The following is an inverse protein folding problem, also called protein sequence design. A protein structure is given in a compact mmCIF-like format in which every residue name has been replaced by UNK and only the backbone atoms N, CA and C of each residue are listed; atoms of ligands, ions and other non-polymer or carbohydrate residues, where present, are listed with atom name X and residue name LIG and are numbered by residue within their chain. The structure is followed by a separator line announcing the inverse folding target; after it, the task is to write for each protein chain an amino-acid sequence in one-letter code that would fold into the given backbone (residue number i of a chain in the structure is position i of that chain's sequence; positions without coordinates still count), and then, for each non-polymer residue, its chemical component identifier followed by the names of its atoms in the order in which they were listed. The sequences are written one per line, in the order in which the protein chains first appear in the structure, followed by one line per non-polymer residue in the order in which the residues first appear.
data_IF_456086753292
#
_entry.id   IF_456086753292
#
_cell.length_a   1.000
_cell.length_b   1.000
_cell.length_c   1.000
_cell.angle_alpha   90.00
_cell.angle_beta   90.00
_cell.angle_gamma   90.00
#
_symmetry.space_group_name_H-M   'P 1'
#
loop_
_entity.id
_entity.type
_entity.pdbx_description
1 polymer ?
#
# COMPACT_ATOMS: atom_id res chain seq x y z
N UNK A 1 17.83 4.57 5.73
CA UNK A 1 16.27 4.11 4.45
C UNK A 1 16.64 3.48 3.63
N UNK A 2 16.73 2.16 3.51
CA UNK A 2 16.73 1.55 1.64
C UNK A 2 15.31 1.98 1.25
N UNK A 3 15.50 2.29 -0.03
CA UNK A 3 14.50 2.07 -0.97
C UNK A 3 14.73 0.73 -2.01
N UNK A 4 13.27 -0.22 -2.15
CA UNK A 4 13.14 -1.38 -2.66
C UNK A 4 12.60 -1.10 -3.53
N UNK A 5 12.35 -1.66 -5.02
CA UNK A 5 11.96 -1.56 -5.83
C UNK A 5 10.49 -2.65 -5.89
N UNK A 6 9.77 -2.13 -6.72
CA UNK A 6 8.40 -3.44 -6.74
C UNK A 6 7.64 -3.62 -5.46
N UNK A 7 7.76 -2.86 -4.87
CA UNK A 7 6.88 -2.13 -3.63
C UNK A 7 5.99 -1.13 -3.21
N UNK A 8 4.79 -1.51 -2.58
CA UNK A 8 4.14 0.07 -2.39
C UNK A 8 4.32 0.95 -1.46
N UNK A 9 4.28 2.10 -1.53
CA UNK A 9 5.03 3.29 -0.68
C UNK A 9 4.20 4.10 -0.40
N UNK A 10 4.05 5.28 0.55
CA UNK A 10 3.51 6.43 1.02
C UNK A 10 4.88 7.31 0.52
N UNK A 11 4.72 8.56 0.18
CA UNK A 11 5.81 9.38 -0.80
C UNK A 11 5.59 10.64 0.29
N UNK A 12 5.99 10.96 1.37
CA UNK A 12 6.15 12.16 2.11
C UNK A 12 7.08 13.33 1.76
N UNK A 13 6.32 14.51 1.58
CA UNK A 13 6.95 15.77 1.47
C UNK A 13 8.39 15.94 2.74
N UNK A 14 8.96 16.27 2.54
CA UNK A 14 10.29 16.79 3.32
C UNK A 14 9.99 18.90 3.67
N UNK A 15 10.24 18.68 5.01
CA UNK A 15 9.76 20.60 5.21
C UNK A 15 11.10 20.82 6.04
N UNK A 16 11.71 21.50 5.36
CA UNK A 16 13.36 21.67 6.33
C UNK A 16 13.63 20.90 7.10
N UNK A 17 14.46 19.78 6.37
CA UNK A 17 14.84 18.77 7.05
C UNK A 17 13.87 17.71 7.49
N UNK A 18 12.70 18.26 8.08
CA UNK A 18 12.10 16.82 9.21
C UNK A 18 11.13 16.23 8.03
N UNK A 19 10.83 14.83 8.51
CA UNK A 19 10.13 14.43 7.55
C UNK A 19 8.24 14.80 7.95
N UNK A 20 7.51 15.03 7.15
CA UNK A 20 6.21 15.50 7.16
C UNK A 20 5.03 14.31 7.38
N UNK A 21 3.73 14.36 7.81
CA UNK A 21 2.44 13.84 7.17
C UNK A 21 1.83 14.06 6.48
N UNK A 22 2.32 14.92 5.19
CA UNK A 22 1.88 15.48 4.03
C UNK A 22 2.20 14.79 2.87
N UNK A 23 1.59 13.80 1.99
CA UNK A 23 2.01 12.28 1.24
C UNK A 23 1.65 13.35 0.02
N UNK A 24 2.59 12.62 -1.04
CA UNK A 24 1.71 12.94 -2.19
C UNK A 24 0.39 11.79 -2.63
N UNK A 25 -0.49 12.52 -2.95
CA UNK A 25 -1.88 12.57 -3.03
C UNK A 25 -2.06 12.65 -4.48
N UNK A 26 -3.08 11.47 -5.14
CA UNK A 26 -3.60 12.21 -6.17
C UNK A 26 -5.18 12.06 -6.05
N UNK A 27 -5.74 13.60 -6.83
CA UNK A 27 -7.10 14.34 -6.33
C UNK A 27 -7.99 13.43 -6.35
N UNK A 28 -8.66 12.86 -5.21
CA UNK A 28 -10.23 12.19 -5.63
C UNK A 28 -10.26 10.16 -6.33
N UNK A 29 -10.87 9.54 -5.74
CA UNK A 29 -10.23 7.95 -6.30
C UNK A 29 -10.80 7.71 -7.96
N UNK A 30 -10.31 8.92 -8.51
CA UNK A 30 -11.06 8.84 -10.10
C UNK A 30 -9.65 8.20 -10.77
N UNK A 31 -9.94 7.49 -11.83
CA UNK A 31 -9.22 7.13 -12.86
C UNK A 31 -9.13 8.08 -14.45
N UNK A 32 -9.88 9.19 -14.10
CA UNK A 32 -10.07 10.34 -15.74
C UNK A 32 -8.40 10.90 -15.36
N UNK A 33 -8.00 10.72 -16.68
CA UNK A 33 -6.66 11.39 -16.88
C UNK A 33 -6.31 13.07 -17.31
N UNK A 34 -5.52 13.47 -16.69
CA UNK A 34 -5.34 14.64 -15.54
C UNK A 34 -5.55 15.16 -14.96
N UNK A 35 -5.75 13.81 -14.07
CA UNK A 35 -6.39 14.34 -12.16
C UNK A 35 -5.06 14.92 -11.69
N UNK A 36 -5.52 15.81 -11.37
CA UNK A 36 -4.15 16.75 -10.77
C UNK A 36 -3.98 15.59 -9.29
N UNK A 37 -2.51 15.90 -9.19
CA UNK A 37 -1.69 15.43 -7.77
C UNK A 37 -1.32 16.53 -6.92
N UNK A 38 -1.71 16.49 -5.75
CA UNK A 38 -1.16 17.45 -4.44
C UNK A 38 -0.36 16.75 -3.53
N UNK A 39 0.02 17.24 -2.47
CA UNK A 39 0.44 16.85 -1.21
C UNK A 39 -1.20 16.81 0.03
N UNK A 40 -1.06 15.85 0.60
CA UNK A 40 -2.11 16.13 1.48
C UNK A 40 -1.57 15.57 2.85
N UNK A 41 -2.48 15.49 4.06
CA UNK A 41 -2.24 15.25 5.25
C UNK A 41 -2.60 13.54 4.94
N UNK A 42 -2.09 12.76 5.79
CA UNK A 42 -1.76 11.69 5.57
C UNK A 42 -3.36 11.36 6.65
N UNK A 43 -3.96 10.35 6.16
CA UNK A 43 -5.41 9.52 6.44
C UNK A 43 -5.28 7.95 6.78
N UNK A 44 -6.18 7.97 7.61
CA UNK A 44 -6.30 6.83 7.87
C UNK A 44 -7.57 6.22 7.37
N UNK A 45 -8.55 6.93 6.82
CA UNK A 45 -9.38 6.58 6.16
C UNK A 45 -9.37 6.09 4.74
N UNK A 46 -10.32 5.65 3.47
CA UNK A 46 -10.68 5.07 2.18
C UNK A 46 -9.78 6.07 1.66
N UNK A 47 -9.21 7.52 2.00
CA UNK A 47 -8.67 8.25 0.92
C UNK A 47 -7.41 8.38 1.27
N UNK A 48 -6.81 7.29 2.11
CA UNK A 48 -5.35 7.11 2.37
C UNK A 48 -5.21 6.10 1.10
N UNK A 49 -5.67 5.77 0.55
CA UNK A 49 -5.23 4.99 -0.53
C UNK A 49 -4.59 5.77 -1.76
N UNK A 50 -5.37 6.72 -1.60
CA UNK A 50 -5.24 7.76 -2.37
C UNK A 50 -3.18 8.11 -2.55
N UNK A 51 -3.31 8.01 -1.82
CA UNK A 51 -1.93 8.06 -1.43
C UNK A 51 -1.08 7.04 -1.08
N UNK A 52 -0.99 5.82 -1.76
CA UNK A 52 -0.51 4.57 -1.91
C UNK A 52 -0.06 4.75 -3.39
N UNK A 53 1.37 4.15 -3.40
CA UNK A 53 2.00 4.04 -4.68
C UNK A 53 2.87 2.74 -5.01
N UNK A 54 2.42 2.23 -5.67
CA UNK A 54 3.18 0.76 -6.13
C UNK A 54 4.32 1.55 -7.56
N UNK A 55 5.38 1.63 -6.86
CA UNK A 55 6.48 1.99 -7.42
C UNK A 55 7.67 0.58 -8.14
N UNK A 56 7.36 0.41 -9.06
CA UNK A 56 7.83 -0.55 -9.80
C UNK A 56 9.40 -0.01 -11.39
N UNK A 57 9.70 -1.05 -11.28
CA UNK A 57 11.10 -0.97 -12.07
C UNK A 57 10.77 -1.29 -13.90
N UNK A 58 10.97 -0.09 -14.77
CA UNK A 58 10.54 -0.72 -16.13
C UNK A 58 11.56 -1.75 -16.72
N UNK A 59 10.87 -3.03 -16.69
CA UNK A 59 11.69 -4.22 -17.61
C UNK A 59 12.51 -3.88 -18.69
N UNK A 60 13.88 -4.33 -18.00
CA UNK A 60 15.25 -3.90 -19.31
C UNK A 60 15.42 -2.75 -19.05
N UNK A 61 15.03 -1.87 -17.93
CA UNK A 61 15.31 -0.24 -17.97
C UNK A 61 15.51 -0.08 -16.05
N UNK A 62 16.87 -0.65 -16.01
CA UNK A 62 17.18 -0.41 -14.36
C UNK A 62 17.22 0.88 -14.01
N UNK A 63 16.59 1.07 -12.79
CA UNK A 63 16.79 2.67 -12.18
C UNK A 63 15.84 3.52 -12.63
N UNK A 64 14.99 2.71 -13.99
CA UNK A 64 14.00 3.51 -14.33
C UNK A 64 12.41 3.11 -13.55
N UNK A 65 11.93 3.70 -13.02
CA UNK A 65 10.46 3.05 -12.39
C UNK A 65 9.22 3.81 -13.03
N UNK A 66 7.97 3.50 -12.64
CA UNK A 66 6.91 3.77 -13.00
C UNK A 66 6.16 3.78 -11.37
N UNK A 67 5.61 5.46 -10.93
CA UNK A 67 4.86 5.32 -9.66
C UNK A 67 3.06 5.06 -10.38
N UNK A 68 2.29 4.20 -9.82
CA UNK A 68 1.16 3.51 -9.94
C UNK A 68 0.14 4.29 -8.72
N UNK A 69 -0.60 4.64 -9.04
CA UNK A 69 -1.91 4.95 -7.72
C UNK A 69 -2.75 3.47 -7.51
N UNK A 70 -2.62 2.82 -6.47
CA UNK A 70 -3.29 1.66 -6.21
C UNK A 70 -4.94 1.95 -5.95
N UNK A 71 -5.29 2.72 -6.20
CA UNK A 71 -6.45 3.04 -5.57
C UNK A 71 -7.66 3.30 -7.13
N UNK A 72 -6.50 4.16 -7.93
CA UNK A 72 -6.88 4.38 -8.95
C UNK A 72 -6.85 3.76 -10.68
N UNK A 73 -4.97 2.99 -10.15
CA UNK A 73 -4.70 2.20 -11.28
C UNK A 73 -3.93 3.31 -12.12
N UNK A 74 -4.51 4.44 -11.90
CA UNK A 74 -3.31 5.61 -13.29
C UNK A 74 -2.34 5.59 -12.84
N UNK A 75 -1.16 6.05 -13.57
CA UNK A 75 0.22 6.55 -13.20
C UNK A 75 0.64 8.03 -12.95
N UNK A 76 1.74 8.36 -11.75
CA UNK A 76 2.01 9.25 -11.63
C UNK A 76 3.07 9.85 -13.09
N UNK A 77 2.76 11.13 -13.94
CA UNK A 77 2.52 11.52 -15.28
C UNK A 77 3.34 13.21 -15.24
N UNK A 78 3.94 13.34 -15.86
CA UNK A 78 4.51 14.88 -16.23
C UNK A 78 3.29 15.05 -17.09
N UNK A 79 2.69 16.03 -17.14
CA UNK A 79 1.82 16.45 -18.56
C UNK A 79 2.89 16.85 -20.09
N UNK A 80 2.51 15.94 -20.65
CA UNK A 80 3.11 16.13 -22.42
C UNK A 80 4.82 15.87 -22.55
N UNK A 81 5.49 15.36 -20.91
CA UNK A 81 7.13 15.33 -20.40
C UNK A 81 7.40 16.48 -20.73
N UNK A 82 7.06 17.59 -20.84
CA UNK A 82 7.36 19.29 -20.66
C UNK A 82 8.46 19.58 -19.53
N UNK A 83 9.28 20.15 -19.97
CA UNK A 83 10.76 20.35 -19.32
C UNK A 83 10.23 21.96 -18.82
N UNK A 84 9.33 22.44 -18.86
CA UNK A 84 8.69 24.01 -18.06
C UNK A 84 8.81 24.05 -16.96
N UNK A 85 9.30 24.67 -15.93
CA UNK A 85 8.43 24.74 -14.62
C UNK A 85 7.38 24.94 -14.56
N UNK A 86 6.99 24.59 -13.39
CA UNK A 86 5.18 24.34 -13.22
C UNK A 86 4.92 23.34 -13.82
N UNK A 87 5.06 22.31 -14.44
CA UNK A 87 4.17 21.80 -15.78
C UNK A 87 3.56 20.55 -14.78
N UNK A 88 2.78 20.39 -14.38
CA UNK A 88 1.64 19.89 -14.50
C UNK A 88 1.68 18.03 -13.84
N UNK A 89 1.79 17.88 -12.57
CA UNK A 89 2.09 16.44 -12.37
C UNK A 89 0.62 15.69 -12.43
N UNK A 90 -0.09 14.95 -12.56
CA UNK A 90 -1.31 14.01 -12.95
C UNK A 90 -0.82 12.73 -12.95
N UNK A 91 -2.28 12.00 -12.80
CA UNK A 91 -2.65 10.76 -12.55
C UNK A 91 -3.39 10.66 -14.25
N UNK A 92 -2.67 9.30 -14.82
CA UNK A 92 -2.90 9.35 -16.51
C UNK A 92 -2.90 7.71 -16.73
N UNK A 93 -3.74 7.05 -17.61
CA UNK A 93 -3.97 5.99 -18.12
C UNK A 93 -2.41 5.91 -19.08
N UNK A 94 -1.61 5.34 -18.71
CA UNK A 94 -0.14 5.47 -19.48
C UNK A 94 -0.08 4.36 -19.92
N UNK A 95 0.57 4.00 -21.48
CA UNK A 95 1.01 2.53 -21.56
C UNK A 95 2.21 2.48 -20.83
N UNK A 96 2.16 2.18 -19.41
CA UNK A 96 3.28 2.23 -18.81
C UNK A 96 3.99 1.27 -18.40
N UNK A 97 5.12 1.01 -18.40
CA UNK A 97 6.07 -0.09 -18.65
C UNK A 97 6.79 0.00 -20.11
N UNK A 98 6.50 0.79 -21.09
CA UNK A 98 7.00 0.92 -22.15
C UNK A 98 7.71 1.64 -22.47
N UNK A 99 8.99 1.56 -23.38
CA UNK A 99 10.17 2.83 -23.42
C UNK A 99 9.57 3.95 -24.09
N UNK A 100 8.76 4.02 -24.68
CA UNK A 100 8.14 5.26 -24.97
C UNK A 100 7.34 6.19 -24.29
N UNK A 101 6.65 5.65 -22.71
CA UNK A 101 5.87 6.68 -22.08
C UNK A 101 7.20 7.06 -21.57
N UNK A 102 7.62 8.01 -21.55
CA UNK A 102 8.82 8.80 -20.90
C UNK A 102 8.30 9.70 -19.77
N UNK A 103 7.31 10.39 -19.86
CA UNK A 103 6.32 11.28 -19.57
C UNK A 103 5.84 10.57 -17.76
N UNK A 104 5.57 9.29 -18.23
CA UNK A 104 5.06 8.67 -16.69
C UNK A 104 6.41 7.51 -15.97
N UNK A 105 7.79 7.68 -16.44
CA UNK A 105 8.98 7.25 -16.38
C UNK A 105 9.53 7.62 -14.87
N UNK A 106 10.46 7.39 -14.14
CA UNK A 106 10.67 8.71 -13.19
C UNK A 106 11.89 8.01 -12.65
N UNK A 107 13.28 8.79 -12.03
CA UNK A 107 14.41 7.93 -11.38
C UNK A 107 14.26 8.53 -10.47
N UNK A 108 14.28 7.75 -9.28
CA UNK A 108 14.68 7.76 -7.66
C UNK A 108 16.05 7.85 -7.72
N UNK A 109 16.66 9.20 -6.97
CA UNK A 109 17.81 9.83 -7.02
C UNK A 109 17.99 9.92 -5.57
N UNK A 110 18.70 8.90 -4.66
CA UNK A 110 19.29 9.25 -3.70
C UNK A 110 20.04 10.55 -3.04
N UNK A 111 19.23 11.31 -2.16
CA UNK A 111 20.30 11.97 -1.57
C UNK A 111 20.59 12.04 0.07
N UNK A 112 21.18 11.86 0.57
CA UNK A 112 21.44 11.35 1.33
C UNK A 112 20.42 10.52 2.58
N UNK A 113 19.24 10.71 3.22
CA UNK A 113 18.24 10.08 4.09
C UNK A 113 17.40 9.74 3.36
N UNK A 114 17.04 11.12 2.04
CA UNK A 114 16.02 11.10 1.36
C UNK A 114 15.83 10.89 -0.06
N UNK A 115 15.36 11.01 -0.76
CA UNK A 115 15.22 10.91 -2.75
C UNK A 115 15.13 12.38 -3.52
N UNK A 116 15.19 12.47 -4.34
CA UNK A 116 14.53 13.59 -5.65
C UNK A 116 14.13 12.23 -6.41
N UNK A 117 12.88 12.58 -7.36
CA UNK A 117 12.41 11.68 -8.26
C UNK A 117 12.60 12.84 -9.35
N UNK A 118 13.09 12.45 -9.91
CA UNK A 118 13.37 13.05 -11.56
C UNK A 118 12.69 12.27 -12.91
N UNK A 119 11.88 12.93 -13.92
CA UNK A 119 11.11 12.79 -14.83
C UNK A 119 12.06 12.19 -16.12
N UNK A 120 11.92 11.44 -16.57
CA UNK A 120 12.76 10.63 -17.54
C UNK A 120 12.61 11.77 -18.55
N UNK A 121 11.41 11.96 -19.05
CA UNK A 121 11.36 12.74 -20.56
C UNK A 121 11.98 13.64 -20.35
N UNK A 122 11.51 15.00 -19.45
CA UNK A 122 12.01 16.34 -19.00
C UNK A 122 13.61 16.24 -18.40
N UNK A 123 13.53 15.67 -17.95
CA UNK A 123 14.92 16.08 -16.58
C UNK A 123 14.48 16.66 -15.07
N UNK A 124 13.43 17.08 -15.10
CA UNK A 124 12.58 17.96 -14.33
C UNK A 124 12.53 17.06 -13.18
N UNK A 125 11.82 17.61 -12.24
CA UNK A 125 12.18 17.06 -10.53
C UNK A 125 10.87 17.26 -10.16
N UNK A 126 10.15 16.17 -9.20
CA UNK A 126 8.73 16.26 -8.63
C UNK A 126 8.95 17.57 -7.56
N UNK A 127 7.93 18.52 -7.63
CA UNK A 127 8.35 19.93 -6.94
C UNK A 127 6.78 19.95 -6.13
N UNK A 128 7.11 21.04 -5.06
CA UNK A 128 5.51 21.71 -4.57
C UNK A 128 5.58 22.88 -5.39
N UNK A 129 4.47 23.57 -5.70
CA UNK A 129 4.10 24.90 -6.28
C UNK A 129 4.63 25.82 -5.42
N UNK A 130 4.69 26.91 -5.70
CA UNK A 130 5.24 28.28 -4.89
C UNK A 130 5.67 27.84 -3.10
N UNK A 131 6.48 26.75 -3.46
CA UNK A 131 7.46 26.42 -2.46
C UNK A 131 7.06 25.93 -0.85
N UNK A 132 5.67 25.55 -0.83
CA UNK A 132 4.85 25.79 0.30
C UNK A 132 4.46 24.16 0.53
N UNK A 133 4.98 23.83 1.95
CA UNK A 133 4.49 22.67 2.58
C UNK A 133 3.16 22.22 3.30
N UNK A 134 2.22 22.97 2.57
CA UNK A 134 1.27 22.51 3.37
C UNK A 134 -0.03 21.67 2.73
N UNK A 135 -1.12 20.73 3.15
CA UNK A 135 -1.69 20.74 2.50
C UNK A 135 -2.40 21.08 1.56
N UNK A 136 -2.45 20.60 -0.07
CA UNK A 136 -3.58 21.11 -0.88
C UNK A 136 -2.30 21.74 -2.03
N UNK A 137 -1.17 21.84 -1.75
CA UNK A 137 -0.25 22.50 -2.45
C UNK A 137 -0.30 21.58 -3.69
N UNK A 138 -0.30 22.10 -4.81
CA UNK A 138 0.24 21.03 -5.87
C UNK A 138 1.40 20.93 -5.94
N UNK A 139 1.16 19.60 -6.93
CA UNK A 139 2.50 18.78 -7.07
C UNK A 139 3.16 19.47 -8.67
N UNK A 140 4.39 19.58 -8.82
CA UNK A 140 4.24 20.03 -9.96
C UNK A 140 6.13 19.31 -10.72
N UNK A 141 6.48 19.52 -12.27
CA UNK A 141 7.87 19.34 -12.37
C UNK A 141 8.72 20.51 -12.20
N UNK A 142 9.67 20.75 -11.94
CA UNK A 142 10.30 22.16 -11.74
C UNK A 142 11.92 21.39 -11.79
N UNK A 143 12.93 22.26 -12.84
CA UNK A 143 14.02 22.45 -12.83
C UNK A 143 14.76 22.25 -11.22
N UNK A 144 16.03 21.57 -11.58
CA UNK A 144 16.76 21.39 -9.69
C UNK A 144 16.78 22.19 -9.25
N UNK A 145 16.57 22.48 -7.82
CA UNK A 145 17.03 23.43 -7.26
C UNK A 145 17.36 23.16 -5.86
N UNK A 146 18.19 24.19 -4.89
CA UNK A 146 18.72 23.53 -3.81
C UNK A 146 17.42 23.52 -2.47
N UNK A 147 16.16 23.44 -2.69
CA UNK A 147 14.73 23.72 -2.21
C UNK A 147 14.43 22.53 -1.78
N UNK A 148 14.06 22.52 -0.18
CA UNK A 148 13.57 21.18 -0.05
C UNK A 148 12.06 20.52 -0.62
N UNK A 149 11.72 21.61 -1.11
CA UNK A 149 10.09 21.09 -1.70
C UNK A 149 10.48 20.18 -3.03
N UNK A 150 11.97 19.86 -3.50
CA UNK A 150 11.89 18.28 -4.24
C UNK A 150 12.56 17.32 -3.32
N UNK A 151 12.19 17.27 -1.91
CA UNK A 151 12.97 16.29 -1.33
C UNK A 151 12.03 15.43 -0.80
N UNK A 152 11.62 14.15 -1.34
CA UNK A 152 10.83 12.91 -1.12
C UNK A 152 11.42 11.39 0.08
N UNK A 153 10.37 11.26 0.81
CA UNK A 153 10.99 10.15 1.56
C UNK A 153 9.66 9.19 1.45
N UNK A 154 10.38 7.92 1.18
CA UNK A 154 9.73 6.69 0.43
C UNK A 154 9.11 5.89 1.90
N UNK A 155 8.40 5.42 2.62
CA UNK A 155 7.77 5.17 3.63
C UNK A 155 6.99 4.08 3.13
N UNK A 156 7.53 2.54 3.23
CA UNK A 156 7.41 1.40 2.62
C UNK A 156 6.27 0.76 3.42
N UNK A 157 5.23 0.71 2.77
CA UNK A 157 3.53 0.16 3.39
C UNK A 157 3.02 -0.98 2.95
N UNK A 158 4.14 -2.01 2.24
CA UNK A 158 3.87 -3.42 1.57
C UNK A 158 5.31 -4.38 2.52
N UNK A 159 4.62 -5.89 2.45
CA UNK A 159 6.09 -6.59 2.41
C UNK A 159 5.83 -7.92 1.58
N UNK A 160 7.05 -8.62 0.96
CA UNK A 160 6.62 -9.56 0.16
C UNK A 160 6.14 -11.08 1.00
N UNK A 161 5.76 -11.71 -0.23
CA UNK A 161 5.18 -13.24 1.06
C UNK A 161 6.45 -13.77 1.78
N UNK A 162 7.89 -13.91 0.93
CA UNK A 162 8.58 -14.38 2.06
C UNK A 162 8.95 -13.60 3.58
N UNK A 163 8.54 -12.14 3.30
CA UNK A 163 9.08 -11.39 4.67
C UNK A 163 7.87 -11.77 5.72
N UNK A 164 6.41 -11.80 4.97
CA UNK A 164 5.51 -12.55 6.29
C UNK A 164 5.43 -13.91 6.71
N UNK A 165 6.02 -14.74 5.82
CA UNK A 165 6.76 -16.14 6.19
C UNK A 165 7.83 -16.45 7.33
N UNK A 166 9.00 -15.23 7.35
CA UNK A 166 9.27 -14.89 7.98
C UNK A 166 9.19 -14.80 9.61
N UNK A 167 8.01 -12.90 9.29
CA UNK A 167 7.41 -12.82 10.60
C UNK A 167 6.65 -13.54 11.42
N UNK A 168 5.55 -14.70 10.27
CA UNK A 168 4.79 -16.06 10.41
C UNK A 168 5.81 -17.38 11.71
N UNK A 169 6.61 -17.35 11.04
CA UNK A 169 7.55 -18.49 11.66
C UNK A 169 8.54 -17.80 12.66
N UNK A 170 8.57 -16.52 13.14
CA UNK A 170 9.24 -16.15 14.12
C UNK A 170 8.19 -15.32 15.44
N UNK A 171 6.89 -15.80 15.04
CA UNK A 171 5.76 -15.83 15.66
C UNK A 171 5.80 -16.75 16.62
N UNK A 172 5.72 -16.67 17.94
CA UNK A 172 5.64 -17.48 19.49
C UNK A 172 4.22 -18.23 19.23
N UNK A 173 3.41 -17.85 19.03
CA UNK A 173 1.64 -18.81 18.63
C UNK A 173 1.83 -19.51 17.51
N UNK A 174 2.18 -19.31 16.08
CA UNK A 174 2.44 -19.53 14.98
C UNK A 174 3.38 -21.05 14.92
N UNK A 175 3.08 -22.12 14.72
CA UNK A 175 3.83 -23.42 13.46
C UNK A 175 4.75 -22.55 12.51
N UNK A 176 5.85 -23.35 12.33
CA UNK A 176 6.40 -22.95 10.81
C UNK A 176 5.73 -23.70 9.39
N UNK A 177 4.38 -24.26 9.74
CA UNK A 177 3.51 -24.93 8.58
C UNK A 177 2.72 -23.49 7.89
N UNK A 178 3.38 -23.00 7.02
CA UNK A 178 3.08 -21.65 6.58
C UNK A 178 3.13 -21.84 4.91
N UNK A 179 1.76 -21.89 4.31
CA UNK A 179 1.48 -21.44 2.67
C UNK A 179 1.38 -19.95 2.81
N UNK A 180 1.60 -19.73 1.24
CA UNK A 180 1.35 -18.32 0.50
C UNK A 180 1.04 -18.66 -0.61
N UNK A 181 -0.12 -18.11 -1.59
CA UNK A 181 -0.33 -18.47 -2.88
C UNK A 181 0.58 -17.44 -3.68
N UNK A 182 1.00 -16.00 -3.48
CA UNK A 182 2.29 -15.75 -3.88
C UNK A 182 3.26 -15.84 -3.02
N UNK A 183 4.50 -17.14 -3.21
CA UNK A 183 5.51 -16.48 -2.62
C UNK A 183 6.54 -15.55 -2.60
N UNK A 184 6.69 -14.24 -3.95
CA UNK A 184 7.27 -13.42 -4.07
C UNK A 184 6.26 -12.56 -4.38
N UNK A 185 4.72 -12.73 -4.29
CA UNK A 185 3.91 -11.10 -4.58
C UNK A 185 3.76 -10.51 -3.56
N UNK A 186 3.77 -9.33 -3.68
CA UNK A 186 3.83 -8.30 -2.44
C UNK A 186 2.04 -8.01 -2.07
N UNK A 187 2.32 -7.58 -0.81
CA UNK A 187 0.84 -7.73 0.02
C UNK A 187 1.35 -6.51 0.90
N UNK A 188 -0.50 -5.73 1.26
CA UNK A 188 -0.65 -4.76 1.51
C UNK A 188 -1.24 -4.46 2.70
N UNK A 189 -1.26 -3.69 4.11
CA UNK A 189 -2.40 -4.13 4.87
C UNK A 189 -2.89 -2.68 4.64
N UNK A 190 -4.32 -2.95 4.45
CA UNK A 190 -5.34 -1.72 4.80
C UNK A 190 -5.45 -1.08 6.20
N UNK A 191 -5.36 0.18 5.81
CA UNK A 191 -5.73 1.21 7.13
C UNK A 191 -6.87 0.60 7.87
N UNK A 192 -6.44 0.91 8.75
CA UNK A 192 -7.59 0.13 10.22
C UNK A 192 -9.31 0.33 10.12
N UNK A 193 -9.57 1.52 9.82
CA UNK A 193 -10.77 2.18 9.60
C UNK A 193 -11.39 1.43 8.26
N UNK A 194 -10.92 1.02 7.35
CA UNK A 194 -11.03 0.64 6.41
C UNK A 194 -11.45 -1.03 6.39
N UNK A 195 -10.36 -1.91 7.06
CA UNK A 195 -10.70 -3.32 7.56
C UNK A 195 -11.98 -3.02 8.36
N UNK A 196 -11.87 -2.72 9.74
CA UNK A 196 -13.03 -2.09 10.26
C UNK A 196 -14.57 -1.96 9.88
N UNK A 197 -14.67 -0.91 8.23
CA UNK A 197 -15.47 -1.05 7.70
C UNK A 197 -15.90 -2.32 6.80
N UNK A 198 -14.89 -3.00 6.44
CA UNK A 198 -15.22 -3.88 5.66
C UNK A 198 -15.82 -5.21 6.49
N UNK A 199 -15.36 -5.35 7.64
CA UNK A 199 -15.80 -6.31 8.95
C UNK A 199 -16.88 -6.54 9.32
N UNK A 200 -17.20 -4.53 9.49
CA UNK A 200 -19.07 -3.91 9.66
C UNK A 200 -19.77 -4.12 8.89
N UNK A 201 -19.63 -4.15 7.51
CA UNK A 201 -20.43 -4.12 6.00
C UNK A 201 -20.61 -5.82 5.86
N UNK A 202 -19.74 -6.80 6.28
CA UNK A 202 -19.53 -8.20 6.25
C UNK A 202 -20.88 -8.70 6.81
N UNK A 203 -21.51 -8.08 7.89
CA UNK A 203 -22.95 -8.85 8.75
C UNK A 203 -22.09 -9.78 9.65
N UNK A 204 -20.50 -10.14 9.63
CA UNK A 204 -19.87 -11.36 10.39
C UNK A 204 -20.35 -11.11 12.30
N UNK A 205 -20.54 -10.20 12.08
CA UNK A 205 -20.44 -9.61 14.39
C UNK A 205 -21.51 -9.96 14.81
N UNK A 206 -22.80 -8.52 14.08
CA UNK A 206 -23.91 -8.25 14.68
C UNK A 206 -25.05 -9.21 14.32
N UNK A 207 -25.37 -9.85 13.21
CA UNK A 207 -26.09 -10.26 12.51
C UNK A 207 -25.68 -11.86 12.24
N UNK A 208 -24.88 -12.43 12.38
CA UNK A 208 -24.50 -14.04 12.36
C UNK A 208 -23.92 -14.63 13.96
N UNK A 209 -25.30 -15.63 13.97
CA UNK A 209 -24.24 -16.62 14.93
C UNK A 209 -23.83 -17.30 14.63
N UNK A 210 -22.67 -18.16 15.61
CA UNK A 210 -22.11 -18.84 16.21
C UNK A 210 -22.91 -20.44 15.98
N UNK A 211 -22.55 -21.06 15.27
CA UNK A 211 -23.38 -22.36 15.13
C UNK A 211 -22.73 -23.53 14.90
N UNK A 212 -22.16 -24.59 15.74
CA UNK A 212 -21.38 -25.75 15.56
C UNK A 212 -21.79 -26.22 14.16
N UNK A 213 -20.09 -26.40 13.43
CA UNK A 213 -20.01 -27.21 12.14
C UNK A 213 -20.80 -26.39 10.85
N UNK A 214 -21.78 -26.21 11.24
CA UNK A 214 -22.52 -25.10 9.78
C UNK A 214 -22.14 -23.78 10.04
N UNK A 215 -21.68 -23.39 10.83
CA UNK A 215 -21.44 -21.47 10.87
C UNK A 215 -20.09 -21.22 12.17
N UNK A 216 -19.40 -22.25 12.19
CA UNK A 216 -18.25 -21.60 12.99
C UNK A 216 -17.02 -20.89 12.73
N UNK A 217 -15.74 -21.51 13.74
CA UNK A 217 -14.63 -20.31 12.81
C UNK A 217 -13.78 -20.17 11.29
N UNK A 218 -13.79 -21.67 11.02
CA UNK A 218 -13.35 -21.44 9.59
C UNK A 218 -14.06 -20.70 8.96
N UNK A 219 -15.65 -21.02 9.06
CA UNK A 219 -16.32 -20.13 8.38
C UNK A 219 -16.68 -18.57 8.41
N UNK A 220 -16.29 -18.21 9.62
CA UNK A 220 -16.10 -16.89 9.92
C UNK A 220 -14.80 -16.00 9.63
N UNK A 221 -13.78 -16.93 9.17
CA UNK A 221 -12.45 -16.68 8.58
C UNK A 221 -12.73 -16.73 7.39
N UNK A 222 -13.04 -17.58 6.92
CA UNK A 222 -13.24 -17.72 4.86
C UNK A 222 -14.45 -16.33 4.29
N UNK A 223 -15.03 -16.34 5.27
CA UNK A 223 -16.14 -15.28 4.92
C UNK A 223 -15.40 -14.04 4.90
N UNK A 224 -15.03 -13.75 6.05
CA UNK A 224 -14.04 -12.19 6.20
C UNK A 224 -13.41 -12.35 5.11
N UNK A 225 -12.77 -13.44 4.68
CA UNK A 225 -11.24 -12.90 3.28
C UNK A 225 -11.86 -12.74 2.38
N UNK A 226 -12.76 -13.64 2.15
CA UNK A 226 -13.85 -13.51 1.23
C UNK A 226 -14.29 -11.86 1.31
N UNK A 227 -14.55 -11.03 1.77
CA UNK A 227 -15.15 -9.79 1.95
C UNK A 227 -13.57 -8.85 1.68
N UNK A 228 -12.87 -8.96 2.06
CA UNK A 228 -11.70 -8.15 2.20
C UNK A 228 -11.53 -8.45 0.23
N UNK A 229 -10.84 -9.69 -0.12
CA UNK A 229 -10.77 -9.79 -1.56
C UNK A 229 -11.96 -9.44 -2.15
N UNK A 230 -12.95 -9.47 -2.19
CA UNK A 230 -14.01 -8.58 -2.87
C UNK A 230 -13.74 -6.97 -2.59
N UNK A 231 -13.90 -6.84 -1.60
CA UNK A 231 -13.93 -4.93 -1.15
C UNK A 231 -12.51 -4.93 -1.96
N UNK A 232 -11.50 -5.49 -2.39
CA UNK A 232 -10.21 -4.79 -2.88
C UNK A 232 -10.20 -4.91 -4.36
N UNK A 233 -11.38 -5.83 -5.24
CA UNK A 233 -11.73 -6.25 -6.58
C UNK A 233 -12.28 -5.28 -6.70
N UNK A 234 -13.15 -4.32 -5.96
CA UNK A 234 -14.24 -3.52 -6.36
C UNK A 234 -13.40 -1.90 -6.05
N UNK A 235 -12.90 -1.80 -5.23
CA UNK A 235 -12.02 -0.52 -4.50
C UNK A 235 -10.98 0.19 -5.38
N UNK A 236 -10.11 -1.42 -5.77
CA UNK A 236 -8.53 -1.30 -6.27
C UNK A 236 -8.22 -1.08 -7.17
N UNK A 237 -7.65 -0.14 -8.33
CA UNK A 237 -7.96 -0.60 -10.05
C UNK A 237 -6.52 -0.67 -10.06
N UNK A 238 -5.66 -0.17 -9.25
CA UNK A 238 -4.46 -0.86 -9.40
C UNK A 238 -4.26 -2.49 -9.86
N UNK A 239 -2.80 -2.97 -9.92
CA UNK A 239 -2.76 -4.34 -10.23
C UNK A 239 -1.44 -4.75 -9.44
N UNK A 240 -0.92 -6.03 -9.21
CA UNK A 240 0.77 -6.18 -8.95
C UNK A 240 0.87 -5.86 -7.56
N UNK A 241 -0.13 -6.36 -6.53
CA UNK A 241 -0.20 -6.45 -5.57
C UNK A 241 -1.38 -7.14 -4.98
N UNK A 242 -1.35 -7.84 -3.76
CA UNK A 242 -2.28 -8.65 -2.97
C UNK A 242 -2.80 -7.52 -1.45
N UNK A 243 -4.00 -7.87 -1.16
CA UNK A 243 -4.81 -7.69 0.41
C UNK A 243 -4.14 -8.70 1.63
N UNK A 244 -3.34 -8.32 2.20
CA UNK A 244 -2.90 -9.38 3.32
C UNK A 244 -4.15 -9.11 4.32
N UNK A 245 -4.66 -10.52 4.22
CA UNK A 245 -6.24 -10.89 5.00
C UNK A 245 -5.52 -12.52 4.95
N UNK A 246 -4.95 -12.80 6.13
CA UNK A 246 -4.57 -14.28 6.03
C UNK A 246 -5.38 -14.95 6.55
N UNK A 247 -5.68 -16.78 6.86
CA UNK A 247 -5.99 -17.04 7.79
C UNK A 247 -5.35 -18.06 8.59
N UNK A 248 -5.45 -18.48 9.83
CA UNK A 248 -4.55 -19.25 10.49
C UNK A 248 -5.47 -20.00 11.48
N UNK A 249 -5.32 -21.68 11.31
CA UNK A 249 -6.02 -22.49 12.16
C UNK A 249 -4.89 -22.66 13.68
N UNK A 250 -5.46 -22.46 14.73
CA UNK A 250 -5.17 -22.83 15.61
C UNK A 250 -5.73 -23.64 16.53
N UNK A 251 -5.50 -24.35 17.40
CA UNK A 251 -5.76 -25.37 18.51
C UNK A 251 -5.29 -26.96 18.57
N UNK A 252 -5.65 -27.95 19.17
CA UNK A 252 -5.61 -29.05 19.16
C UNK A 252 -7.43 -30.06 18.84
N UNK A 253 -6.93 -31.56 19.03
CA UNK A 253 -7.95 -32.18 18.31
C UNK A 253 -9.59 -31.56 18.77
N UNK A 254 -9.98 -31.20 20.35
CA UNK A 254 -11.00 -30.71 20.34
C UNK A 254 -11.22 -29.32 21.05
N UNK A 255 -10.71 -28.39 20.46
CA UNK A 255 -9.97 -26.78 20.75
C UNK A 255 -9.70 -26.24 20.14
N UNK A 256 -10.33 -26.14 18.64
CA UNK A 256 -9.53 -25.82 17.44
C UNK A 256 -10.53 -24.63 17.25
N UNK A 257 -9.63 -23.22 16.79
CA UNK A 257 -10.10 -22.08 16.19
C UNK A 257 -9.75 -21.77 15.17
N UNK A 258 -10.21 -20.79 14.77
CA UNK A 258 -9.38 -20.34 13.27
C UNK A 258 -9.90 -18.68 13.40
N UNK A 259 -8.38 -17.54 12.88
CA UNK A 259 -8.27 -16.41 13.03
C UNK A 259 -8.13 -15.88 11.80
N UNK A 260 -8.29 -14.75 11.44
CA UNK A 260 -7.50 -14.10 10.28
C UNK A 260 -6.38 -13.03 10.59
N UNK A 261 -5.62 -13.11 9.88
CA UNK A 261 -4.44 -12.14 10.53
C UNK A 261 -3.94 -11.21 9.20
N UNK A 262 -3.13 -10.13 9.90
CA UNK A 262 -2.65 -9.39 9.14
C UNK A 262 -1.39 -8.82 9.98
N UNK A 263 -0.51 -7.73 9.12
CA UNK A 263 0.87 -7.21 10.04
C UNK A 263 -0.02 -5.71 11.14
N UNK A 264 0.70 -5.60 11.58
CA UNK A 264 0.93 -4.00 12.96
C UNK A 264 1.17 -3.22 11.73
N UNK A 265 0.97 -1.67 12.42
CA UNK A 265 1.05 -0.82 11.51
C UNK A 265 2.89 -0.63 11.33
N UNK A 266 3.80 -1.23 12.12
CA UNK A 266 4.78 -0.70 11.58
C UNK A 266 5.32 -2.08 10.46
N UNK A 267 4.70 -2.85 10.17
CA UNK A 267 4.58 -4.12 9.42
C UNK A 267 5.85 -5.19 9.58
N UNK A 268 6.21 -5.02 10.90
CA UNK A 268 6.98 -5.80 11.60
C UNK A 268 6.20 -6.98 12.96
N UNK A 269 5.20 -7.17 13.09
CA UNK A 269 4.61 -8.04 13.56
C UNK A 269 2.93 -8.25 13.37
N UNK A 270 2.58 -9.80 13.62
CA UNK A 270 2.11 -10.50 13.18
C UNK A 270 0.49 -9.84 14.06
N UNK A 271 -0.58 -9.46 13.19
CA UNK A 271 -1.63 -9.07 14.65
C UNK A 271 -2.89 -10.28 13.92
N UNK A 272 -3.31 -11.37 15.02
CA UNK A 272 -4.91 -12.05 14.73
C UNK A 272 -5.71 -10.98 15.27
N UNK A 273 -7.03 -11.46 14.46
CA UNK A 273 -8.53 -11.15 14.12
C UNK A 273 -9.25 -11.82 14.49
N UNK A 274 -9.82 -12.29 15.22
CA UNK A 274 -11.39 -12.76 15.16
C UNK A 274 -12.40 -12.46 14.40
N UNK A 275 -12.89 -12.85 13.71
CA UNK A 275 -13.65 -11.97 12.70
C UNK A 275 -15.01 -11.87 12.85
N UNK A 276 -15.60 -12.47 13.70
CA UNK A 276 -16.56 -12.76 14.97
C UNK A 276 -16.84 -11.49 15.82
N UNK A 277 -16.35 -11.21 16.36
CA UNK A 277 -15.72 -10.39 17.55
C UNK A 277 -14.95 -8.79 16.49
N UNK A 278 -14.14 -8.64 15.51
CA UNK A 278 -13.54 -7.92 14.96
C UNK A 278 -12.45 -7.96 16.15
N UNK A 279 -12.25 -8.17 17.61
CA UNK A 279 -11.07 -8.28 18.58
C UNK A 279 -9.80 -8.43 17.87
N UNK A 280 -8.69 -8.22 18.10
CA UNK A 280 -7.19 -7.91 17.34
C UNK A 280 -6.27 -8.16 18.89
N UNK A 281 -5.54 -9.33 18.31
CA UNK A 281 -4.80 -9.72 19.63
C UNK A 281 -3.12 -10.24 18.59
N UNK A 282 -2.23 -9.66 19.41
CA UNK A 282 -1.06 -10.15 18.85
C UNK A 282 -0.66 -11.57 19.27
N UNK A 283 -1.15 -12.45 20.36
CA UNK A 283 -1.18 -13.89 20.42
C UNK A 283 -2.66 -14.75 20.54
N UNK A 284 -2.48 -15.75 19.87
CA UNK A 284 -3.44 -16.94 20.24
C UNK A 284 -3.67 -17.72 21.10
N UNK A 285 -5.15 -18.12 21.56
CA UNK A 285 -4.63 -19.04 22.56
C UNK A 285 -4.17 -20.57 22.37
N UNK A 286 -4.06 -20.75 21.04
CA UNK A 286 -3.60 -22.05 20.79
C UNK A 286 -2.43 -21.65 19.64
N UNK A 287 -1.50 -22.78 19.68
CA UNK A 287 -0.88 -22.77 18.75
C UNK A 287 -0.93 -22.98 17.12
N UNK A 288 -1.08 -22.26 16.43
CA UNK A 288 -1.29 -22.02 15.01
C UNK A 288 -0.71 -23.19 14.33
N UNK A 289 -1.22 -24.36 13.81
CA UNK A 289 -0.80 -25.25 12.75
C UNK A 289 -1.38 -25.35 11.36
N UNK A 290 -1.70 -24.33 11.19
CA UNK A 290 -1.11 -24.23 9.30
C UNK A 290 -2.00 -22.74 9.26
N UNK A 291 -1.39 -22.07 8.48
CA UNK A 291 -1.49 -20.85 7.70
C UNK A 291 -1.11 -20.14 6.39
N UNK A 292 -2.59 -19.87 5.98
CA UNK A 292 -2.67 -19.32 4.54
C UNK A 292 -2.99 -18.23 4.20
N UNK A 293 -1.65 -17.54 3.25
CA UNK A 293 -2.26 -15.84 2.84
C UNK A 293 -1.99 -15.95 1.31
#
# INVERSE_FOLDING_TARGET
MHFLPNHVYTIASREQYNDTNVLLDLYEPTSENGTPSYIWSQSDQKEALNQRWLVKEVDGHPGIYTLRNIRTGTYLDLNEGSSKNGTKVQGWASLAGTPHAQNSQWRIIASGNHFKIQNVASKTYLDLAGKKHIPGTQVVGWQIDSTPTQDWVFRRVSRTGTEIKALLASNKSVDNNVESYLKEGIYIVLPKSVRDDILHRSGLGSSLKWRKEIFDSDDFAFVSKSHVAKWGATELLGDGFAILWGVVFGGQKDSAHVYNFFLNDNLDGIVFCDPKTGEQKDTIRHKGYLSLF
#
